data_IF_038224224672
#
_entry.id   IF_038224224672
#
_cell.length_a   1.000
_cell.length_b   1.000
_cell.length_c   1.000
_cell.angle_alpha   90.00
_cell.angle_beta   90.00
_cell.angle_gamma   90.00
#
_symmetry.space_group_name_H-M   'P 1'
#
loop_
_entity.id
_entity.type
_entity.pdbx_description
1 polymer ?
#
# COMPACT_ATOMS: atom_id res chain seq x y z
N UNK A 1 -5.76 -16.47 -2.66
CA UNK A 1 -6.12 -17.51 -3.02
C UNK A 1 -7.24 -18.39 -1.68
N UNK A 2 -6.90 -17.83 -0.49
CA UNK A 2 -7.97 -18.02 0.86
C UNK A 2 -9.25 -17.57 0.67
N UNK A 3 -9.70 -16.74 -0.30
CA UNK A 3 -11.12 -16.01 -0.08
C UNK A 3 -11.72 -16.02 -1.45
N UNK A 4 -10.90 -16.68 -2.54
CA UNK A 4 -10.99 -16.49 -3.86
C UNK A 4 -11.96 -17.97 -4.02
N UNK A 5 -13.24 -18.29 -4.63
CA UNK A 5 -13.81 -19.70 -4.35
C UNK A 5 -13.60 -19.80 -5.58
N UNK A 6 -14.12 -19.21 -6.77
CA UNK A 6 -13.60 -19.87 -8.39
C UNK A 6 -12.75 -19.13 -9.04
N UNK A 7 -12.93 -17.52 -9.03
CA UNK A 7 -12.18 -17.17 -10.14
C UNK A 7 -11.84 -15.58 -9.62
N UNK A 8 -10.77 -14.84 -9.39
CA UNK A 8 -10.63 -13.52 -8.94
C UNK A 8 -10.54 -12.35 -9.95
N UNK A 9 -10.80 -11.28 -10.28
CA UNK A 9 -10.68 -9.62 -10.69
C UNK A 9 -9.08 -9.55 -9.92
N UNK A 10 -8.17 -8.61 -10.72
CA UNK A 10 -6.80 -8.34 -10.15
C UNK A 10 -6.91 -6.73 -11.13
N UNK A 11 -6.77 -5.66 -10.45
CA UNK A 11 -6.15 -4.52 -10.96
C UNK A 11 -4.61 -4.68 -10.69
N UNK A 12 -3.96 -4.13 -11.84
CA UNK A 12 -2.80 -4.06 -11.69
C UNK A 12 -1.68 -2.89 -12.37
N UNK A 13 -1.01 -2.59 -12.00
CA UNK A 13 -0.77 -1.15 -11.97
C UNK A 13 0.82 -0.86 -10.92
N UNK A 14 1.49 -1.90 -11.23
CA UNK A 14 2.82 -1.96 -10.24
C UNK A 14 3.13 -3.24 -9.72
N UNK A 15 4.21 -3.44 -8.58
CA UNK A 15 4.65 -4.24 -8.60
C UNK A 15 3.96 -5.70 -7.31
N UNK A 16 3.23 -4.61 -6.38
CA UNK A 16 2.67 -5.32 -5.26
C UNK A 16 1.18 -5.80 -5.73
N UNK A 17 0.93 -4.86 -6.72
CA UNK A 17 -0.63 -5.35 -7.47
C UNK A 17 -0.79 -6.82 -8.23
N UNK A 18 0.76 -6.52 -9.08
CA UNK A 18 0.53 -7.72 -10.00
C UNK A 18 1.60 -9.48 -9.34
N UNK A 19 2.11 -9.11 -7.99
CA UNK A 19 2.22 -10.68 -7.17
C UNK A 19 1.35 -10.98 -6.90
N UNK A 20 0.04 -10.21 -6.63
CA UNK A 20 -1.22 -10.88 -5.91
C UNK A 20 -2.24 -11.34 -7.40
N UNK A 21 -1.84 -10.92 -8.41
CA UNK A 21 -2.36 -11.57 -9.55
C UNK A 21 -1.95 -12.38 -9.80
N UNK A 22 -0.83 -12.59 -9.66
CA UNK A 22 0.49 -13.92 -10.40
C UNK A 22 0.02 -15.22 -9.16
N UNK A 23 0.11 -14.88 -8.09
CA UNK A 23 -0.07 -15.88 -6.94
C UNK A 23 -1.67 -16.80 -6.89
N UNK A 24 -2.84 -15.89 -7.55
CA UNK A 24 -3.74 -16.51 -7.68
C UNK A 24 -3.58 -17.32 -8.91
N UNK A 25 -3.25 -16.49 -10.00
CA UNK A 25 -3.13 -17.32 -11.46
C UNK A 25 -2.33 -18.77 -10.87
N UNK A 26 -1.28 -18.97 -10.11
CA UNK A 26 -0.22 -19.72 -9.45
C UNK A 26 -1.11 -20.99 -8.79
N UNK A 27 -2.47 -20.82 -8.35
CA UNK A 27 -2.69 -21.71 -7.40
C UNK A 27 -4.04 -22.75 -8.46
N UNK A 28 -3.54 -23.97 -8.26
CA UNK A 28 -4.11 -24.52 -9.28
C UNK A 28 -5.65 -25.22 -9.29
N UNK A 29 -6.14 -25.17 -7.98
CA UNK A 29 -7.58 -25.11 -7.75
C UNK A 29 -8.27 -23.77 -8.36
N UNK A 30 -8.16 -22.83 -8.66
CA UNK A 30 -8.95 -21.82 -9.17
C UNK A 30 -8.80 -21.16 -10.63
N UNK A 31 -9.84 -20.43 -11.74
CA UNK A 31 -9.89 -20.70 -12.45
C UNK A 31 -8.63 -19.30 -12.70
N UNK A 32 -8.17 -19.44 -14.09
CA UNK A 32 -7.02 -17.96 -14.36
C UNK A 32 -7.95 -16.61 -14.04
N UNK A 33 -7.13 -16.08 -13.03
CA UNK A 33 -7.66 -14.06 -13.05
C UNK A 33 -7.92 -13.46 -14.24
N UNK A 34 -8.96 -13.20 -14.17
CA UNK A 34 -9.31 -11.54 -14.96
C UNK A 34 -7.92 -10.83 -14.26
N UNK A 35 -7.45 -10.44 -15.40
CA UNK A 35 -6.32 -9.40 -15.27
C UNK A 35 -7.38 -7.72 -15.88
N UNK A 36 -7.23 -6.61 -15.13
CA UNK A 36 -6.69 -5.58 -15.80
C UNK A 36 -5.85 -4.38 -15.59
N UNK A 37 -4.82 -4.76 -16.51
CA UNK A 37 -3.85 -3.81 -16.04
C UNK A 37 -3.32 -1.88 -16.62
N UNK A 38 -2.95 -1.32 -16.27
CA UNK A 38 -2.69 0.01 -16.80
C UNK A 38 -0.98 -0.07 -16.93
N UNK A 39 -0.14 0.98 -17.62
CA UNK A 39 1.00 1.54 -17.51
C UNK A 39 0.97 1.93 -16.30
N UNK A 40 2.88 1.92 -15.36
CA UNK A 40 2.99 2.44 -14.37
C UNK A 40 2.83 4.40 -14.26
N UNK A 41 2.51 4.40 -12.85
CA UNK A 41 2.07 5.89 -13.19
C UNK A 41 0.73 6.29 -13.06
N UNK A 42 -0.54 5.01 -13.38
CA UNK A 42 -1.83 5.25 -13.43
C UNK A 42 -2.88 4.36 -12.54
N UNK A 43 -3.54 4.20 -12.79
CA UNK A 43 -4.57 3.07 -12.15
C UNK A 43 -5.63 2.80 -13.01
N UNK A 44 -6.23 1.66 -13.09
CA UNK A 44 -7.40 1.30 -13.86
C UNK A 44 -8.26 1.22 -12.85
N UNK A 45 -10.26 1.39 -13.61
CA UNK A 45 -10.78 1.37 -12.81
C UNK A 45 -11.66 -0.38 -12.33
N UNK A 46 -11.77 -0.36 -11.47
CA UNK A 46 -12.72 -1.90 -11.56
C UNK A 46 -13.99 -2.07 -12.49
N UNK A 47 -14.17 -3.34 -12.40
CA UNK A 47 -15.45 -3.34 -13.73
C UNK A 47 -16.30 -4.41 -12.87
N UNK A 48 -17.53 -4.61 -12.95
CA UNK A 48 -18.46 -5.68 -12.63
C UNK A 48 -18.25 -6.68 -13.55
N UNK A 49 -17.37 -8.29 -13.37
CA UNK A 49 -17.19 -9.29 -13.89
C UNK A 49 -18.10 -9.97 -13.08
N UNK A 50 -19.46 -10.70 -14.10
CA UNK A 50 -20.13 -11.75 -13.12
C UNK A 50 -20.00 -13.19 -13.11
N UNK A 51 -18.01 -13.87 -13.66
CA UNK A 51 -17.39 -14.95 -13.44
C UNK A 51 -16.59 -14.66 -12.61
N UNK A 52 -16.33 -13.76 -11.72
CA UNK A 52 -15.28 -13.14 -10.89
C UNK A 52 -16.04 -12.89 -8.78
N UNK A 53 -15.81 -13.84 -8.21
CA UNK A 53 -16.28 -13.44 -7.08
C UNK A 53 -15.27 -13.57 -6.20
N UNK A 54 -14.18 -12.30 -6.38
CA UNK A 54 -13.54 -11.65 -6.14
C UNK A 54 -12.93 -9.98 -6.87
N UNK A 55 -12.88 -8.92 -6.52
CA UNK A 55 -12.28 -7.92 -7.11
C UNK A 55 -10.81 -7.47 -6.37
N UNK A 56 -9.94 -7.70 -6.57
CA UNK A 56 -8.53 -7.32 -5.86
C UNK A 56 -7.80 -6.38 -6.57
N UNK A 57 -7.03 -5.08 -5.13
CA UNK A 57 -6.49 -4.24 -5.89
C UNK A 57 -5.82 -3.40 -4.40
N UNK A 58 -4.55 -2.69 -4.93
CA UNK A 58 -4.35 -1.70 -4.01
C UNK A 58 -4.80 -0.77 -3.33
N UNK A 59 -5.32 -0.42 -1.98
CA UNK A 59 -5.97 0.90 -2.22
C UNK A 59 -3.88 2.16 -2.54
N UNK A 60 -2.84 2.14 -2.21
CA UNK A 60 -1.49 2.62 -2.49
C UNK A 60 -0.63 1.42 -3.24
N UNK A 61 -0.27 1.60 -4.09
CA UNK A 61 1.07 0.87 -5.07
C UNK A 61 1.96 1.58 -4.60
N UNK A 62 2.84 1.01 -3.70
CA UNK A 62 3.99 1.45 -3.10
C UNK A 62 4.98 1.46 -3.89
N UNK A 63 5.06 0.98 -5.05
CA UNK A 63 6.42 0.86 -6.37
C UNK A 63 6.15 1.89 -7.03
N UNK A 64 5.08 2.74 -7.55
CA UNK A 64 4.86 3.55 -8.39
C UNK A 64 4.05 4.93 -7.79
N UNK A 65 3.65 5.10 -6.55
CA UNK A 65 3.23 6.34 -5.62
C UNK A 65 1.94 6.47 -6.29
N UNK A 66 1.24 5.62 -7.11
CA UNK A 66 -0.46 5.62 -7.15
C UNK A 66 -1.31 5.17 -6.20
N UNK A 67 -2.03 6.19 -6.06
CA UNK A 67 -3.31 5.69 -4.93
C UNK A 67 -4.88 5.54 -5.56
N UNK A 68 -5.63 4.72 -5.07
CA UNK A 68 -6.93 4.11 -5.80
C UNK A 68 -7.64 4.44 -4.55
N UNK A 69 -8.53 5.31 -4.18
CA UNK A 69 -9.79 5.53 -3.29
C UNK A 69 -10.43 3.94 -3.55
N UNK A 70 -10.93 3.03 -2.61
CA UNK A 70 -11.74 2.06 -2.31
C UNK A 70 -12.79 2.14 -3.05
N UNK A 71 -13.28 1.61 -3.95
CA UNK A 71 -14.40 1.48 -4.69
C UNK A 71 -14.88 0.16 -5.15
N UNK A 72 -16.67 -0.22 -4.80
CA UNK A 72 -16.86 -1.57 -5.11
C UNK A 72 -17.66 -1.10 -6.56
N UNK A 73 -17.17 -2.53 -7.56
CA UNK A 73 -17.63 -2.01 -8.41
C UNK A 73 -19.15 -2.98 -8.36
N UNK A 74 -20.01 -2.72 -9.52
CA UNK A 74 -21.28 -3.57 -9.58
C UNK A 74 -21.03 -4.85 -9.47
N UNK A 75 -21.76 -5.85 -8.67
CA UNK A 75 -22.36 -7.57 -8.79
C UNK A 75 -21.93 -8.20 -7.56
N UNK A 76 -21.65 -9.21 -7.08
CA UNK A 76 -21.88 -10.16 -5.74
C UNK A 76 -20.37 -10.48 -5.42
N UNK A 77 -19.16 -10.05 -5.76
CA UNK A 77 -17.82 -10.19 -6.14
C UNK A 77 -17.84 -10.10 -4.40
N UNK A 78 -16.42 -10.30 -3.54
CA UNK A 78 -15.80 -9.32 -2.30
C UNK A 78 -14.76 -8.24 -2.70
N UNK A 79 -14.86 -7.49 -2.38
CA UNK A 79 -13.61 -6.19 -2.27
C UNK A 79 -12.52 -6.50 -1.58
N UNK A 80 -11.47 -6.97 -2.07
CA UNK A 80 -10.31 -7.56 -1.26
C UNK A 80 -9.57 -6.02 -1.58
N UNK A 81 -8.66 -5.50 -0.58
CA UNK A 81 -8.05 -4.19 -0.73
C UNK A 81 -6.59 -4.27 0.33
N UNK A 82 -5.45 -4.43 -0.92
CA UNK A 82 -4.25 -3.98 -0.44
C UNK A 82 -3.94 -2.71 0.36
N UNK A 83 -3.98 -2.86 1.36
CA UNK A 83 -3.81 -1.74 2.05
C UNK A 83 -2.40 -1.38 2.75
N UNK A 84 -1.14 -2.23 2.59
CA UNK A 84 -0.15 -2.92 3.09
C UNK A 84 0.27 -1.00 3.42
N UNK A 85 0.28 -0.25 2.46
CA UNK A 85 1.20 1.04 2.18
C UNK A 85 0.12 2.59 2.95
N UNK A 86 -1.05 1.90 2.74
CA UNK A 86 -2.37 2.75 3.05
C UNK A 86 -2.95 2.93 4.15
N UNK A 87 -3.14 1.86 4.55
CA UNK A 87 -3.92 1.83 6.13
C UNK A 87 -3.41 3.03 7.21
N UNK A 88 -3.82 3.64 7.76
CA UNK A 88 -3.78 4.09 8.28
C UNK A 88 -3.45 5.75 8.12
N UNK A 89 -2.87 5.90 6.96
CA UNK A 89 -2.62 7.21 6.40
C UNK A 89 -2.99 7.58 5.19
N UNK A 90 -4.48 6.84 4.57
CA UNK A 90 -5.36 7.16 3.41
C UNK A 90 -7.17 7.53 4.37
N UNK A 91 -7.51 7.98 3.56
CA UNK A 91 -9.40 7.58 3.96
C UNK A 91 -9.33 6.43 3.13
N UNK A 92 -10.03 5.89 3.60
CA UNK A 92 -11.26 4.80 3.04
C UNK A 92 -12.68 4.44 3.50
N UNK A 93 -13.55 4.17 3.45
CA UNK A 93 -15.02 3.33 3.79
C UNK A 93 -15.31 2.33 3.81
N UNK A 94 -15.24 1.78 4.99
CA UNK A 94 -15.58 0.41 4.96
C UNK A 94 -16.98 -0.17 4.06
N UNK A 95 -17.55 0.26 3.93
CA UNK A 95 -18.68 -0.02 3.01
C UNK A 95 -18.53 -0.86 1.73
N UNK A 96 -17.49 0.05 0.90
CA UNK A 96 -16.77 -0.35 -0.05
C UNK A 96 -15.84 -1.50 0.21
N UNK A 97 -15.19 -2.43 0.99
CA UNK A 97 -14.22 -3.31 1.26
C UNK A 97 -14.67 -4.31 1.93
N UNK A 98 -14.88 -5.46 1.61
CA UNK A 98 -15.35 -6.53 2.13
C UNK A 98 -13.56 -7.49 3.53
N UNK A 99 -12.65 -7.08 2.46
CA UNK A 99 -11.00 -6.87 3.11
C UNK A 99 -10.37 -6.24 2.81
N UNK A 100 -10.04 -5.70 4.09
CA UNK A 100 -8.49 -4.42 4.01
C UNK A 100 -7.81 -4.94 4.63
N UNK A 101 -6.84 -5.07 4.10
CA UNK A 101 -5.50 -6.10 4.70
C UNK A 101 -3.98 -5.14 4.90
N UNK A 102 -3.13 -5.13 5.57
CA UNK A 102 -1.93 -4.30 5.75
C UNK A 102 -0.85 -5.24 6.89
N UNK A 103 0.37 -4.42 6.57
CA UNK A 103 1.12 -4.91 7.89
C UNK A 103 2.03 -3.85 8.66
N UNK A 104 2.64 -4.29 9.59
CA UNK A 104 2.75 -2.85 10.55
C UNK A 104 3.79 -2.05 10.21
N UNK A 105 4.19 -2.03 9.02
CA UNK A 105 5.60 -1.55 8.95
C UNK A 105 5.91 -0.56 8.07
N UNK A 106 4.55 0.44 7.92
CA UNK A 106 4.48 1.37 7.14
C UNK A 106 3.74 2.25 7.53
N UNK A 107 2.58 2.80 7.73
CA UNK A 107 1.66 3.88 8.47
C UNK A 107 1.63 3.71 9.91
N UNK A 108 1.59 2.59 10.47
CA UNK A 108 1.82 1.97 11.77
C UNK A 108 3.04 1.67 12.38
N UNK A 109 4.22 2.45 11.52
CA UNK A 109 5.23 2.76 12.40
C UNK A 109 6.03 1.31 13.12
N UNK A 110 5.83 0.27 13.04
CA UNK A 110 5.95 -1.16 13.49
C UNK A 110 6.80 -2.29 12.63
N UNK A 111 7.04 -3.08 13.30
CA UNK A 111 7.79 -3.95 12.54
C UNK A 111 7.18 -5.18 11.23
N UNK A 112 7.68 -5.79 10.37
CA UNK A 112 7.55 -6.71 9.23
C UNK A 112 6.62 -7.62 10.25
N UNK A 113 6.43 -8.79 9.51
CA UNK A 113 5.96 -10.24 10.23
C UNK A 113 4.61 -10.92 10.83
N UNK A 114 3.92 -9.61 10.28
CA UNK A 114 2.30 -9.64 10.75
C UNK A 114 1.53 -9.01 9.87
N UNK A 115 0.69 -9.56 9.42
CA UNK A 115 -0.64 -9.27 8.26
C UNK A 115 -1.28 -9.33 9.46
N UNK A 116 -2.53 -8.07 9.01
CA UNK A 116 -3.65 -7.78 9.65
C UNK A 116 -4.78 -7.59 8.35
N UNK A 117 -5.86 -7.61 8.72
CA UNK A 117 -6.97 -7.55 7.51
C UNK A 117 -8.55 -7.15 8.63
N UNK A 118 -8.77 -6.25 8.27
CA UNK A 118 -10.29 -6.04 8.47
C UNK A 118 -11.53 -6.63 7.60
N UNK A 119 -11.93 -7.41 7.84
CA UNK A 119 -12.97 -8.32 7.31
C UNK A 119 -14.65 -8.03 7.72
N UNK A 120 -15.08 -8.01 6.34
CA UNK A 120 -16.67 -7.80 6.59
C UNK A 120 -17.64 -8.69 6.69
N UNK A 121 -18.81 -9.26 7.42
CA UNK A 121 -19.41 -10.20 8.21
C UNK A 121 -19.52 -11.41 6.69
N UNK A 122 -19.56 -10.62 5.33
CA UNK A 122 -19.44 -10.89 4.12
C UNK A 122 -17.98 -11.98 3.81
N UNK A 123 -17.17 -11.57 3.87
CA UNK A 123 -15.85 -12.03 3.89
C UNK A 123 -15.34 -12.90 4.83
N UNK A 124 -16.16 -12.90 6.50
CA UNK A 124 -16.17 -13.49 7.57
C UNK A 124 -16.94 -15.34 7.32
N UNK A 125 -18.10 -14.96 6.33
CA UNK A 125 -18.47 -16.16 5.86
C UNK A 125 -17.78 -16.73 4.54
N UNK A 126 -17.36 -16.11 3.92
CA UNK A 126 -16.69 -16.62 2.99
C UNK A 126 -15.57 -17.39 3.53
N UNK A 127 -14.92 -17.35 4.39
CA UNK A 127 -13.66 -17.67 5.07
C UNK A 127 -14.63 -18.90 5.82
N UNK A 128 -15.51 -18.79 6.13
CA UNK A 128 -15.90 -20.83 6.36
C UNK A 128 -16.96 -21.21 5.50
N UNK A 129 -17.62 -20.75 4.74
CA UNK A 129 -17.36 -21.45 3.37
C UNK A 129 -16.59 -22.28 2.26
N UNK A 130 -15.43 -21.43 2.72
CA UNK A 130 -14.57 -22.08 1.80
C UNK A 130 -13.63 -23.25 2.86
N UNK A 131 -13.54 -23.20 4.27
CA UNK A 131 -13.20 -23.90 4.75
C UNK A 131 -14.30 -25.16 5.16
N UNK A 132 -15.34 -25.12 4.67
CA UNK A 132 -16.11 -26.35 4.71
C UNK A 132 -15.90 -26.97 3.44
N UNK A 133 -15.79 -26.52 2.28
CA UNK A 133 -15.68 -27.63 1.17
C UNK A 133 -14.48 -28.22 1.16
N UNK A 134 -13.75 -28.46 2.68
CA UNK A 134 -12.71 -28.79 2.39
C UNK A 134 -11.65 -28.81 1.74
N UNK A 135 -11.33 -27.58 0.73
CA UNK A 135 -9.69 -27.55 -0.01
C UNK A 135 -8.79 -27.60 0.58
N UNK A 136 -7.78 -28.30 0.56
CA UNK A 136 -6.56 -28.32 1.10
C UNK A 136 -5.68 -26.72 1.13
N UNK A 137 -5.26 -26.67 2.10
CA UNK A 137 -4.35 -25.20 2.39
C UNK A 137 -3.45 -25.69 3.75
N UNK A 138 -2.21 -24.89 3.35
CA UNK A 138 -1.19 -25.39 4.53
C UNK A 138 -1.75 -24.43 5.81
N UNK A 139 -1.52 -25.08 7.23
CA UNK A 139 -2.62 -24.30 8.03
C UNK A 139 -2.04 -22.50 8.49
N UNK A 140 -0.40 -22.60 8.09
CA UNK A 140 -0.02 -21.11 8.08
C UNK A 140 -0.96 -20.26 7.27
N UNK A 141 -1.78 -20.74 6.53
CA UNK A 141 -2.57 -19.85 5.21
C UNK A 141 -4.09 -20.17 5.26
N UNK A 142 -4.26 -20.63 6.81
CA UNK A 142 -5.55 -20.97 6.61
C UNK A 142 -6.42 -20.06 7.44
N UNK A 143 -7.31 -19.12 6.73
CA UNK A 143 -7.66 -18.04 6.98
C UNK A 143 -8.48 -18.45 8.14
N UNK A 144 -9.67 -19.62 8.08
CA UNK A 144 -10.08 -20.11 9.24
C UNK A 144 -9.72 -19.90 10.35
N UNK A 145 -8.27 -20.78 10.45
CA UNK A 145 -7.40 -20.93 11.47
C UNK A 145 -6.98 -19.27 12.38
N UNK A 146 -6.63 -18.46 11.42
CA UNK A 146 -6.55 -17.15 11.76
C UNK A 146 -7.54 -16.24 11.98
N UNK A 147 -8.46 -16.64 12.07
CA UNK A 147 -10.15 -16.12 12.57
C UNK A 147 -10.30 -16.19 13.44
N UNK A 148 -10.79 -17.91 13.68
CA UNK A 148 -10.62 -18.09 15.12
C UNK A 148 -9.59 -18.17 16.07
N UNK A 149 -8.40 -17.70 15.64
CA UNK A 149 -7.92 -17.53 16.71
C UNK A 149 -7.68 -16.15 17.07
N UNK A 150 -8.22 -14.98 16.14
CA UNK A 150 -8.36 -13.59 16.38
C UNK A 150 -9.33 -13.37 17.07
N UNK A 151 -10.40 -13.66 16.96
CA UNK A 151 -11.76 -13.91 17.74
C UNK A 151 -11.19 -14.14 19.09
N UNK A 152 -10.33 -15.12 19.37
CA UNK A 152 -9.95 -15.28 20.75
C UNK A 152 -8.84 -14.58 21.34
N UNK A 153 -8.84 -13.15 20.62
CA UNK A 153 -7.16 -12.44 20.70
C UNK A 153 -5.84 -13.22 20.80
N UNK A 154 -5.69 -13.81 19.76
CA UNK A 154 -5.09 -14.91 19.51
C UNK A 154 -4.62 -15.20 18.37
N UNK A 155 -3.13 -15.78 17.86
CA UNK A 155 -2.98 -15.88 16.93
C UNK A 155 -2.29 -17.33 16.57
N UNK A 156 -2.14 -18.07 15.33
CA UNK A 156 -2.22 -19.31 15.18
C UNK A 156 -0.38 -20.05 15.67
N UNK A 157 0.36 -19.37 15.52
CA UNK A 157 1.74 -19.65 16.30
C UNK A 157 2.19 -18.04 16.62
N UNK A 158 3.13 -18.76 17.82
CA UNK A 158 3.57 -17.21 18.51
C UNK A 158 3.90 -15.72 17.75
N UNK A 159 3.42 -14.85 18.18
CA UNK A 159 3.78 -13.95 17.77
C UNK A 159 4.82 -13.31 17.78
N UNK A 160 5.32 -12.07 17.55
CA UNK A 160 6.44 -11.33 17.83
C UNK A 160 5.80 -10.26 18.54
N UNK A 161 5.84 -9.99 20.07
CA UNK A 161 5.54 -8.88 21.00
C UNK A 161 6.02 -7.71 20.70
N UNK A 162 7.24 -7.34 20.60
CA UNK A 162 7.39 -6.27 20.20
C UNK A 162 6.72 -5.55 19.04
N UNK A 163 6.16 -6.38 17.78
CA UNK A 163 5.70 -5.72 16.67
C UNK A 163 4.62 -5.89 17.05
N UNK A 164 4.09 -6.06 18.15
CA UNK A 164 2.33 -5.98 18.47
C UNK A 164 1.97 -4.49 19.72
N UNK A 165 3.56 -4.47 20.30
CA UNK A 165 3.40 -3.29 21.55
C UNK A 165 3.71 -1.70 20.00
N UNK A 166 4.39 -2.07 19.70
CA UNK A 166 5.15 -0.73 18.46
C UNK A 166 3.67 -0.41 17.98
N UNK A 167 2.82 -1.51 17.47
CA UNK A 167 1.28 -1.17 16.65
C UNK A 167 0.53 -1.16 17.59
N UNK A 168 0.23 -1.13 18.84
CA UNK A 168 -0.56 -0.52 19.91
C UNK A 168 -0.35 0.49 20.06
N UNK A 169 0.94 1.28 20.49
CA UNK A 169 1.59 2.41 20.88
C UNK A 169 1.37 3.22 19.56
N UNK A 170 1.27 3.29 18.42
CA UNK A 170 1.26 4.06 16.83
C UNK A 170 -0.59 4.02 17.23
N UNK A 171 -1.25 2.53 17.53
CA UNK A 171 -3.06 3.00 17.23
C UNK A 171 -3.31 3.77 18.17
N UNK A 172 -2.79 3.67 19.38
CA UNK A 172 -3.03 5.14 20.36
C UNK A 172 -2.67 6.08 19.97
N UNK A 173 -1.59 6.53 20.11
CA UNK A 173 -1.10 8.27 19.40
C UNK A 173 -2.09 8.53 18.32
N UNK A 174 -2.65 7.39 16.94
CA UNK A 174 -3.33 7.98 16.09
C UNK A 174 -4.24 8.60 16.63
N UNK A 175 -4.83 8.00 17.87
CA UNK A 175 -6.51 8.10 17.76
C UNK A 175 -6.39 8.77 19.23
N UNK A 176 -5.29 9.23 19.62
CA UNK A 176 -5.18 10.72 20.84
C UNK A 176 -5.33 11.99 19.84
N UNK A 177 -4.64 11.32 18.79
CA UNK A 177 -4.75 12.81 17.78
C UNK A 177 -5.75 13.59 17.04
N UNK A 178 -6.73 12.67 16.93
CA UNK A 178 -7.94 12.72 16.11
C UNK A 178 -8.41 11.66 15.40
N UNK A 179 -7.62 10.71 15.51
CA UNK A 179 -8.13 9.44 14.77
C UNK A 179 -7.66 9.27 13.31
N UNK A 180 -7.89 8.42 12.28
CA UNK A 180 -7.25 8.47 10.79
C UNK A 180 -7.06 9.69 9.99
N UNK A 181 -8.93 10.59 10.45
CA UNK A 181 -9.03 11.90 9.94
C UNK A 181 -7.60 12.36 10.20
N UNK A 182 -6.83 12.55 11.18
CA UNK A 182 -5.87 13.12 11.84
C UNK A 182 -4.56 13.10 10.65
N UNK A 183 -4.69 11.41 10.67
CA UNK A 183 -2.97 11.10 10.21
C UNK A 183 -3.18 11.27 8.96
N UNK A 184 -3.84 10.75 8.24
CA UNK A 184 -4.40 10.88 6.87
C UNK A 184 -4.10 12.54 6.49
N UNK A 185 -4.44 13.64 7.03
CA UNK A 185 -4.69 14.91 6.78
C UNK A 185 -2.89 15.45 7.15
N UNK A 186 -2.02 14.75 8.00
CA UNK A 186 -0.63 14.88 8.35
C UNK A 186 0.43 14.34 7.19
N UNK A 187 -0.61 12.84 6.44
CA UNK A 187 0.28 12.54 5.30
C UNK A 187 -0.11 13.51 3.74
N UNK A 188 -1.28 13.94 4.18
CA UNK A 188 -1.64 14.95 2.51
C UNK A 188 -0.84 16.15 2.97
N UNK A 189 -0.47 16.65 4.05
CA UNK A 189 0.66 18.02 4.32
C UNK A 189 1.65 17.51 3.80
N UNK A 190 2.45 16.45 4.22
CA UNK A 190 3.55 16.01 3.50
C UNK A 190 3.68 16.11 2.16
N UNK A 191 2.65 15.60 1.76
CA UNK A 191 2.21 14.98 0.38
C UNK A 191 2.41 16.45 -0.45
N UNK A 192 1.49 17.31 -0.15
CA UNK A 192 1.64 18.65 -0.83
C UNK A 192 2.73 19.54 -0.35
N UNK A 193 3.45 19.68 0.60
CA UNK A 193 4.97 19.97 0.37
C UNK A 193 5.71 19.61 -0.54
N UNK A 194 6.01 18.32 -0.81
CA UNK A 194 6.87 17.18 -1.72
C UNK A 194 6.27 17.61 -2.97
N UNK A 195 4.85 17.29 -3.45
CA UNK A 195 4.75 17.41 -5.27
C UNK A 195 4.56 19.71 -5.19
N UNK A 196 4.12 19.85 -4.53
CA UNK A 196 4.39 21.65 -4.75
C UNK A 196 5.74 22.35 -4.69
N UNK A 197 6.57 21.24 -3.99
CA UNK A 197 8.22 21.93 -4.57
C UNK A 197 8.39 20.75 -6.07
N UNK A 198 7.88 19.91 -6.24
CA UNK A 198 8.32 18.82 -7.29
C UNK A 198 8.51 20.02 -8.98
N UNK A 199 6.96 20.55 -8.32
CA UNK A 199 6.31 21.43 -9.58
C UNK A 199 6.88 22.73 -9.50
N UNK A 200 7.91 22.70 -9.07
CA UNK A 200 8.75 24.04 -8.50
C UNK A 200 9.83 24.17 -8.61
N UNK A 201 10.60 23.15 -9.12
CA UNK A 201 12.03 22.97 -9.58
C UNK A 201 11.95 22.41 -11.34
N UNK A 202 12.88 23.16 -11.99
CA UNK A 202 12.87 22.43 -13.91
C UNK A 202 13.59 20.91 -13.85
N UNK A 203 14.04 20.84 -13.17
CA UNK A 203 14.83 19.27 -12.57
C UNK A 203 13.90 18.12 -11.84
N UNK A 204 12.40 18.55 -11.56
CA UNK A 204 11.65 17.54 -10.75
C UNK A 204 10.58 17.64 -11.29
N UNK A 205 9.69 16.20 -11.39
CA UNK A 205 8.12 16.03 -11.97
C UNK A 205 7.65 14.70 -11.35
N UNK A 206 6.48 14.98 -10.34
CA UNK A 206 5.92 13.97 -9.89
C UNK A 206 5.79 12.87 -11.31
N UNK A 207 6.36 11.57 -10.66
CA UNK A 207 6.06 10.33 -11.74
C UNK A 207 4.66 10.32 -12.17
N UNK A 208 3.22 10.70 -11.07
CA UNK A 208 2.13 10.40 -11.22
C UNK A 208 1.66 11.55 -11.71
N UNK A 209 1.54 11.43 -13.03
CA UNK A 209 0.78 12.59 -13.89
C UNK A 209 -0.53 13.48 -13.45
N UNK A 210 -1.65 12.04 -12.69
CA UNK A 210 -2.86 12.78 -12.65
C UNK A 210 -2.75 12.68 -10.85
N UNK A 211 -3.13 14.28 -10.69
CA UNK A 211 -3.15 14.81 -9.21
C UNK A 211 -4.22 14.17 -8.47
N UNK A 212 -4.96 13.51 -9.13
CA UNK A 212 -5.91 12.60 -7.76
C UNK A 212 -5.61 11.60 -7.65
N UNK A 213 -4.73 11.02 -8.31
CA UNK A 213 -3.95 9.54 -8.22
C UNK A 213 -2.89 9.62 -7.34
N UNK A 214 -1.99 10.70 -7.17
CA UNK A 214 -0.96 10.62 -6.11
C UNK A 214 -1.30 10.90 -4.87
N UNK A 215 -0.57 9.57 -4.45
CA UNK A 215 -0.47 8.97 -2.94
C UNK A 215 0.02 10.02 -2.06
N UNK A 216 -0.24 10.39 -0.69
CA UNK A 216 -0.03 10.77 -0.10
C UNK A 216 0.68 10.53 0.61
N UNK A 217 1.28 8.67 0.41
CA UNK A 217 1.97 8.22 1.75
C UNK A 217 3.26 8.05 1.15
N UNK A 218 2.98 8.14 -0.26
CA UNK A 218 4.47 7.27 -1.08
C UNK A 218 4.86 8.44 -1.94
N UNK A 219 5.54 9.47 -2.00
CA UNK A 219 5.46 10.24 -3.31
C UNK A 219 6.87 9.97 -4.13
N UNK A 220 6.62 9.86 -5.70
CA UNK A 220 7.38 9.01 -6.81
C UNK A 220 8.07 10.23 -7.08
N UNK A 221 8.83 10.99 -7.24
CA UNK A 221 9.62 12.14 -8.33
C UNK A 221 10.57 11.74 -8.95
N UNK A 222 10.37 11.81 -10.26
CA UNK A 222 11.63 11.79 -11.61
C UNK A 222 11.94 13.57 -11.56
N UNK A 223 13.24 12.40 -12.03
CA UNK A 223 14.94 13.64 -11.65
C UNK A 223 14.84 13.99 -13.18
N UNK A 224 15.53 15.12 -13.73
CA UNK A 224 16.24 15.57 -14.34
C UNK A 224 17.49 16.40 -14.56
N UNK A 225 18.39 15.76 -15.72
CA UNK A 225 19.86 16.56 -15.34
C UNK A 225 20.97 15.83 -14.59
N UNK A 226 20.23 15.61 -13.63
CA UNK A 226 20.78 14.29 -12.35
C UNK A 226 20.85 13.10 -12.11
N UNK A 227 21.84 11.89 -11.76
CA UNK A 227 21.50 10.96 -11.44
C UNK A 227 20.72 10.89 -10.01
N UNK A 228 19.29 10.41 -10.00
CA UNK A 228 18.52 10.00 -8.72
C UNK A 228 19.61 9.54 -7.65
N UNK A 229 20.15 8.30 -7.92
CA UNK A 229 20.37 7.79 -7.58
C UNK A 229 22.11 8.20 -6.64
N UNK A 230 22.82 8.88 -7.11
CA UNK A 230 23.66 9.87 -6.55
C UNK A 230 23.09 10.53 -5.70
N UNK A 231 21.91 11.40 -5.54
CA UNK A 231 21.24 12.56 -5.11
C UNK A 231 21.59 11.22 -3.28
N UNK A 232 20.50 9.90 -4.23
CA UNK A 232 20.21 9.56 -2.66
C UNK A 232 21.41 8.73 -1.91
N UNK A 233 22.80 8.46 -2.71
CA UNK A 233 23.74 8.28 -2.24
C UNK A 233 23.86 9.18 -1.23
N UNK A 234 24.49 10.29 -1.70
CA UNK A 234 25.07 11.76 -0.64
C UNK A 234 23.66 12.05 0.27
N UNK A 235 22.15 11.81 -0.06
CA UNK A 235 21.68 11.94 1.43
C UNK A 235 22.06 10.91 2.00
N UNK A 236 22.49 9.89 1.64
CA UNK A 236 22.42 9.26 2.70
C UNK A 236 23.87 9.01 3.69
N UNK A 237 24.58 9.36 2.71
CA UNK A 237 26.10 9.55 3.47
C UNK A 237 25.89 10.77 4.45
N UNK A 238 25.03 11.27 4.73
CA UNK A 238 24.50 12.87 5.85
C UNK A 238 23.12 12.26 6.20
N UNK A 239 22.96 10.84 6.66
CA UNK A 239 21.91 10.49 7.42
C UNK A 239 20.42 10.74 6.73
N UNK A 240 19.91 11.10 5.68
CA UNK A 240 18.90 11.11 5.47
C UNK A 240 18.51 9.68 4.32
N UNK A 241 18.16 8.54 4.63
CA UNK A 241 18.15 7.63 4.04
C UNK A 241 17.01 6.81 3.67
N UNK A 242 17.12 5.98 2.39
CA UNK A 242 16.15 5.46 2.09
C UNK A 242 15.03 5.97 1.03
N UNK A 243 15.83 6.94 0.09
CA UNK A 243 14.79 7.81 -0.88
C UNK A 243 15.10 7.11 -2.37
N UNK A 244 16.02 5.94 -2.42
CA UNK A 244 15.98 5.29 -3.51
C UNK A 244 14.44 4.87 -4.47
N UNK A 245 14.93 4.85 -5.58
CA UNK A 245 13.06 4.33 -6.64
C UNK A 245 13.02 3.02 -6.08
N UNK A 246 12.12 2.41 -6.78
CA UNK A 246 11.77 0.99 -6.67
C UNK A 246 12.56 0.08 -7.39
N UNK A 247 13.29 -0.22 -6.99
CA UNK A 247 14.44 -1.29 -7.55
C UNK A 247 14.25 -1.93 -9.14
N UNK A 248 12.98 -2.42 -9.09
CA UNK A 248 12.28 -2.94 -10.44
C UNK A 248 11.51 -1.64 -11.22
N UNK A 249 11.24 -0.23 -11.60
CA UNK A 249 11.16 0.44 -11.81
C UNK A 249 11.97 1.24 -12.60
N UNK A 250 13.24 1.18 -12.93
CA UNK A 250 14.38 1.10 -13.36
C UNK A 250 14.21 3.15 -14.01
N UNK A 251 14.03 3.57 -12.93
CA UNK A 251 13.52 4.98 -13.17
C UNK A 251 14.46 6.06 -12.88
N UNK A 252 14.59 7.24 -13.09
CA UNK A 252 15.80 8.16 -12.37
C UNK A 252 14.50 9.04 -11.52
N UNK A 253 14.65 8.36 -10.65
CA UNK A 253 13.28 8.73 -9.47
C UNK A 253 14.44 8.86 -8.01
N UNK A 254 13.46 9.92 -7.30
CA UNK A 254 13.52 9.53 -5.43
C UNK A 254 11.97 9.30 -5.32
N UNK A 255 12.02 8.29 -4.37
CA UNK A 255 10.79 7.91 -3.63
C UNK A 255 10.45 7.94 -2.14
N UNK A 256 9.43 8.59 -1.12
CA UNK A 256 9.81 9.39 -0.02
C UNK A 256 8.42 8.83 0.12
N UNK A 257 8.77 8.14 1.55
CA UNK A 257 7.88 8.14 2.89
C UNK A 257 7.35 9.10 2.87
N UNK A 258 6.33 9.21 3.33
CA UNK A 258 5.10 10.23 3.78
C UNK A 258 3.94 9.81 5.32
N UNK A 259 4.56 8.57 5.40
CA UNK A 259 3.19 8.32 6.61
C UNK A 259 3.31 9.10 7.73
N UNK A 260 2.20 8.80 8.58
CA UNK A 260 1.70 9.77 9.62
C UNK A 260 2.93 10.07 10.68
N UNK A 261 3.83 9.18 11.05
CA UNK A 261 5.01 9.42 11.82
C UNK A 261 5.65 10.04 11.71
N UNK A 262 6.78 10.31 10.15
CA UNK A 262 7.00 11.53 9.61
C UNK A 262 6.28 12.94 9.84
N UNK A 263 7.80 13.63 10.43
CA UNK A 263 7.05 15.10 10.53
C UNK A 263 6.97 16.40 9.36
N UNK A 264 6.20 16.34 8.95
CA UNK A 264 5.82 17.69 7.88
C UNK A 264 6.92 18.05 7.30
N UNK A 265 7.56 18.56 9.05
CA UNK A 265 8.75 19.58 8.74
C UNK A 265 9.95 18.87 7.97
N UNK A 266 10.03 17.69 8.13
CA UNK A 266 11.17 16.83 7.30
C UNK A 266 11.05 16.60 6.09
N UNK A 267 9.82 16.74 5.93
CA UNK A 267 9.62 16.40 4.46
C UNK A 267 10.09 18.05 3.51
N UNK A 268 9.69 18.88 4.37
CA UNK A 268 10.00 20.46 4.30
C UNK A 268 11.90 20.37 4.00
N UNK A 269 12.48 19.78 4.75
CA UNK A 269 13.99 20.48 5.15
C UNK A 269 14.53 19.25 3.94
N UNK A 270 13.46 17.57 3.66
CA UNK A 270 14.78 17.04 2.71
C UNK A 270 14.67 18.00 1.60
N UNK A 271 13.47 18.41 0.97
CA UNK A 271 13.63 18.91 -0.21
C UNK A 271 14.42 19.94 -0.50
N UNK A 272 15.01 20.89 0.85
CA UNK A 272 15.53 21.91 0.48
C UNK A 272 17.24 21.23 0.98
N UNK A 273 17.41 20.13 1.13
CA UNK A 273 18.43 19.05 0.99
C UNK A 273 19.01 18.56 -0.04
N UNK A 274 17.54 18.49 -1.26
CA UNK A 274 17.75 17.89 -2.53
C UNK A 274 18.26 18.87 -3.28
N UNK A 275 17.58 20.02 -2.95
CA UNK A 275 17.93 21.40 -3.70
C UNK A 275 19.44 21.60 -3.86
N UNK A 276 20.03 21.48 -2.40
CA UNK A 276 21.35 21.75 -2.81
C UNK A 276 22.37 20.63 -3.22
N UNK A 277 21.55 19.60 -3.21
CA UNK A 277 22.64 18.38 -3.65
C UNK A 277 22.71 18.79 -5.30
N UNK A 278 21.43 18.57 -5.58
CA UNK A 278 21.40 19.23 -7.02
C UNK A 278 22.02 20.22 -7.47
N UNK A 279 22.01 21.41 -6.78
CA UNK A 279 22.85 22.70 -6.85
C UNK A 279 24.34 22.44 -7.58
N UNK A 280 24.88 21.12 -6.33
CA UNK A 280 26.29 20.57 -6.55
C UNK A 280 26.94 20.08 -7.75
N UNK A 281 25.59 18.88 -8.16
CA UNK A 281 26.05 18.19 -9.15
C UNK A 281 25.84 18.64 -10.42
N UNK A 282 24.76 19.89 -10.72
CA UNK A 282 24.90 20.39 -12.08
C UNK A 282 25.84 21.69 -12.12
N UNK A 283 26.50 21.99 -11.40
CA UNK A 283 27.58 22.55 -11.35
C UNK A 283 29.45 22.11 -11.92
#
# INVERSE_FOLDING_TARGET
>A
FGLIRERSHHLVFGEFSSKFAEASAAAPHLADPVVLSSDTGTHPTPVADATCDIYAYPHNETSTGVALTPVRPGGDGLVVVDATSAAGGLMWDPANVDVYYFAPQKCFAGDGGLWIAACSPRAVERIREIKATKRWQPASLDLSIALDNSVANQTYNTPALATLIMLDEQVQWMNTNGGLQWAANRSAESARTLYSWAESRAFATPFVANPAQRSNVVGTIDIDGVDANQISAILRANGVVDTDSYRKLGRNQLRIGMFPAIDPADVAALTGCIDVVVEHLSS
#
